data_IF_749025084619
#
_entry.id   IF_749025084619
#
_cell.length_a   1.000
_cell.length_b   1.000
_cell.length_c   1.000
_cell.angle_alpha   90.00
_cell.angle_beta   90.00
_cell.angle_gamma   90.00
#
_symmetry.space_group_name_H-M   'P 1'
#
loop_
_entity.id
_entity.type
_entity.pdbx_description
1 polymer ?
#
# COMPACT_ATOMS: atom_id res chain seq x y z
N UNK A 1 -8.84 30.22 6.24
CA UNK A 1 -9.14 28.75 5.94
C UNK A 1 -8.50 27.92 6.14
N UNK A 2 -8.80 26.28 7.21
CA UNK A 2 -7.77 25.56 7.37
C UNK A 2 -7.63 24.52 5.89
N UNK A 3 -6.12 23.93 5.86
CA UNK A 3 -5.72 23.09 5.09
C UNK A 3 -5.35 21.51 5.89
N UNK A 4 -5.81 20.18 5.37
CA UNK A 4 -4.73 19.54 6.06
C UNK A 4 -3.64 19.84 5.67
N UNK A 5 -2.90 19.39 6.25
CA UNK A 5 -1.09 19.02 6.19
C UNK A 5 -0.30 17.54 6.07
N UNK A 6 -1.15 16.93 6.32
CA UNK A 6 -0.63 15.28 6.41
C UNK A 6 -1.96 14.10 6.34
N UNK A 7 -1.48 13.15 5.68
CA UNK A 7 -2.68 11.93 5.74
C UNK A 7 -2.11 10.96 6.43
N UNK A 8 -2.79 10.14 7.04
CA UNK A 8 -2.55 9.01 8.31
C UNK A 8 -2.99 7.87 7.52
N UNK A 9 -2.38 6.77 6.59
CA UNK A 9 -2.38 5.66 5.99
C UNK A 9 -2.54 4.57 6.94
N UNK A 10 -2.89 3.55 6.78
CA UNK A 10 -3.10 2.25 7.45
C UNK A 10 -3.42 1.09 6.38
N UNK A 11 -1.84 0.30 6.34
CA UNK A 11 -2.47 -0.58 5.57
C UNK A 11 -3.22 -1.76 6.53
N UNK A 12 -3.77 -2.66 5.96
CA UNK A 12 -4.71 -3.54 7.05
C UNK A 12 -4.36 -4.92 6.91
N UNK A 13 -4.09 -5.49 5.35
CA UNK A 13 -3.98 -6.90 4.82
C UNK A 13 -4.03 -6.80 2.86
N UNK A 14 -3.41 -8.09 2.34
CA UNK A 14 -3.99 -8.51 1.17
C UNK A 14 -4.14 -9.64 1.23
N UNK A 15 -4.95 -9.92 0.01
CA UNK A 15 -5.58 -11.17 -0.55
C UNK A 15 -5.61 -11.65 -1.37
N UNK A 16 -4.95 -12.95 -1.77
CA UNK A 16 -4.98 -13.70 -3.34
C UNK A 16 -3.81 -13.04 -3.84
N UNK A 17 -2.74 -12.95 -3.11
CA UNK A 17 -1.34 -12.96 -3.91
C UNK A 17 -0.68 -13.58 -4.20
N UNK A 18 -0.09 -13.68 -5.15
CA UNK A 18 0.42 -14.58 -6.31
C UNK A 18 1.86 -15.19 -5.71
N UNK A 19 1.93 -16.28 -5.59
CA UNK A 19 2.93 -16.99 -4.82
C UNK A 19 4.46 -17.00 -5.96
N UNK A 20 5.31 -15.89 -5.49
CA UNK A 20 6.64 -15.77 -6.45
C UNK A 20 7.86 -16.52 -5.42
N UNK A 21 8.28 -16.64 -3.96
CA UNK A 21 8.83 -17.28 -3.31
C UNK A 21 9.43 -19.27 -3.40
N UNK A 22 10.05 -19.30 -3.11
CA UNK A 22 10.70 -20.66 -3.06
C UNK A 22 9.73 -21.45 -1.77
N UNK A 23 9.40 -22.58 -1.64
CA UNK A 23 8.33 -23.89 -0.67
C UNK A 23 6.82 -23.04 -0.41
N UNK A 24 6.39 -22.06 -1.72
CA UNK A 24 5.12 -22.11 -2.17
C UNK A 24 4.73 -20.74 -1.12
N UNK A 25 6.04 -20.04 -0.52
CA UNK A 25 5.33 -18.84 0.20
C UNK A 25 6.24 -17.13 -0.37
N UNK A 26 6.09 -16.36 0.32
CA UNK A 26 6.57 -15.07 -0.38
C UNK A 26 7.05 -13.93 0.82
N UNK A 27 8.17 -13.57 1.03
CA UNK A 27 7.93 -12.40 1.97
C UNK A 27 7.67 -10.88 1.69
N UNK A 28 6.61 -10.52 2.22
CA UNK A 28 5.36 -9.72 1.67
C UNK A 28 5.91 -8.46 2.60
N UNK A 29 6.12 -7.46 1.87
CA UNK A 29 5.77 -5.75 2.29
C UNK A 29 5.49 -5.03 1.32
N UNK A 30 4.63 -3.70 2.10
CA UNK A 30 4.20 -2.52 1.03
C UNK A 30 5.23 -1.16 1.09
N UNK A 31 4.96 -0.85 0.01
CA UNK A 31 5.66 0.54 0.08
C UNK A 31 4.43 1.65 -0.02
N UNK A 32 4.18 2.43 0.64
CA UNK A 32 3.23 3.65 0.75
C UNK A 32 4.48 4.77 0.18
N UNK A 33 3.59 5.52 -0.61
CA UNK A 33 4.15 6.94 -1.49
C UNK A 33 2.71 7.59 -1.91
N UNK A 34 3.43 9.05 -0.91
CA UNK A 34 2.78 10.40 -1.15
C UNK A 34 3.76 11.56 -1.68
N UNK A 35 3.73 11.79 -3.53
CA UNK A 35 4.39 12.61 -4.21
C UNK A 35 6.23 11.93 -3.53
N UNK A 36 6.72 12.68 -3.03
CA UNK A 36 8.55 12.57 -2.56
C UNK A 36 8.12 11.31 -1.30
N UNK A 37 7.58 11.33 -0.04
CA UNK A 37 7.65 10.71 1.37
C UNK A 37 7.01 9.36 0.36
N UNK A 38 7.94 8.95 1.14
CA UNK A 38 7.27 6.70 1.03
C UNK A 38 7.66 6.34 2.38
N UNK A 39 6.96 5.39 2.92
CA UNK A 39 7.35 4.67 3.98
C UNK A 39 7.17 2.69 3.60
N UNK A 40 7.60 2.44 4.44
CA UNK A 40 7.71 1.11 3.83
C UNK A 40 6.97 0.04 5.37
N UNK A 41 5.97 -1.00 5.26
CA UNK A 41 5.50 -1.40 6.56
C UNK A 41 6.64 -2.64 6.63
N UNK A 42 6.47 -3.42 7.71
CA UNK A 42 7.49 -4.59 7.95
C UNK A 42 7.22 -5.73 6.61
N UNK A 43 7.95 -6.28 6.89
CA UNK A 43 8.32 -7.82 5.50
C UNK A 43 7.99 -8.81 6.94
N UNK A 44 6.64 -9.45 6.42
CA UNK A 44 6.39 -10.53 6.79
C UNK A 44 7.18 -11.60 6.01
N UNK A 45 7.26 -12.71 6.96
CA UNK A 45 7.96 -14.02 6.29
C UNK A 45 7.42 -14.77 5.73
N UNK A 46 7.79 -15.48 4.84
CA UNK A 46 6.98 -17.13 4.79
C UNK A 46 5.22 -17.02 4.66
N UNK A 47 4.58 -15.55 4.16
CA UNK A 47 3.18 -15.58 4.14
C UNK A 47 2.91 -16.59 2.52
N UNK A 48 1.74 -17.28 2.75
CA UNK A 48 1.34 -17.38 1.45
C UNK A 48 0.63 -16.41 0.27
N UNK A 49 -0.60 -16.56 0.05
CA UNK A 49 -1.58 -15.76 -0.93
C UNK A 49 -2.17 -14.58 0.31
N UNK A 50 -2.24 -14.44 1.48
CA UNK A 50 -3.36 -13.78 2.37
C UNK A 50 -1.97 -13.26 3.31
N UNK A 51 -1.98 -12.21 3.81
CA UNK A 51 -0.96 -11.55 4.31
C UNK A 51 -1.76 -10.31 5.08
N UNK A 52 -1.33 -9.78 6.99
CA UNK A 52 -2.25 -9.18 7.66
C UNK A 52 -0.73 -8.31 8.11
N UNK A 53 -0.99 -6.87 7.70
CA UNK A 53 0.05 -6.24 8.23
C UNK A 53 -0.65 -4.97 9.53
N UNK A 54 -1.81 -4.59 9.35
CA UNK A 54 -2.15 -3.61 10.51
C UNK A 54 -1.41 -2.56 10.69
N UNK A 55 -0.29 -1.53 10.03
CA UNK A 55 0.45 -1.06 10.26
C UNK A 55 -0.26 0.08 9.57
N UNK A 56 0.25 1.78 10.09
CA UNK A 56 0.13 3.01 10.40
C UNK A 56 1.12 3.49 9.76
N UNK A 57 0.93 4.94 8.53
CA UNK A 57 2.52 5.77 8.59
C UNK A 57 0.92 7.03 8.11
N UNK A 58 2.09 8.25 8.66
CA UNK A 58 1.82 9.60 8.69
C UNK A 58 2.51 9.99 7.36
N UNK A 59 2.21 10.69 6.59
CA UNK A 59 2.53 11.43 5.50
C UNK A 59 2.18 12.64 4.77
N UNK A 60 2.60 13.69 4.95
CA UNK A 60 2.83 15.04 4.44
C UNK A 60 2.18 15.41 3.15
N UNK A 61 1.05 16.37 3.46
CA UNK A 61 0.67 16.52 1.76
C UNK A 61 1.13 17.54 0.78
N UNK A 62 1.21 17.02 -0.24
CA UNK A 62 2.72 18.36 -0.90
C UNK A 62 1.86 19.62 -1.07
N UNK A 63 2.74 20.53 -0.23
CA UNK A 63 2.39 22.13 -0.32
C UNK A 63 1.86 22.71 -1.81
N UNK A 64 2.54 22.29 -3.11
CA UNK A 64 2.11 22.42 -4.35
C UNK A 64 1.60 21.88 -5.13
N UNK A 65 0.50 22.13 -5.63
CA UNK A 65 -0.88 20.73 -6.27
C UNK A 65 -2.08 20.85 -5.39
N UNK A 66 -3.09 20.65 -6.14
CA UNK A 66 -3.95 20.73 -5.51
C UNK A 66 -4.51 18.87 -6.16
N UNK A 67 -3.82 17.79 -6.10
CA UNK A 67 -3.85 16.59 -6.55
C UNK A 67 -2.36 16.17 -6.05
N UNK A 68 -2.13 14.93 -5.15
CA UNK A 68 -1.60 14.02 -4.83
C UNK A 68 -1.98 12.79 -5.42
N UNK A 69 -1.10 11.48 -5.85
CA UNK A 69 -1.15 10.28 -5.97
C UNK A 69 -0.68 9.48 -4.53
N UNK A 70 -1.46 8.84 -3.85
CA UNK A 70 -1.35 7.98 -3.25
C UNK A 70 -1.07 6.59 -3.69
N UNK A 71 0.33 5.99 -3.97
CA UNK A 71 0.74 4.40 -4.11
C UNK A 71 0.87 3.74 -3.33
N UNK A 72 0.45 2.74 -3.55
CA UNK A 72 0.51 1.20 -2.68
C UNK A 72 1.06 -0.03 -3.40
N UNK A 73 2.32 -0.24 -2.81
CA UNK A 73 2.85 -1.25 -4.27
C UNK A 73 3.21 -2.55 -2.98
N UNK A 74 2.66 -3.56 -3.18
CA UNK A 74 2.73 -4.83 -2.29
C UNK A 74 4.23 -5.78 -3.53
N UNK A 75 4.67 -5.99 -2.48
CA UNK A 75 6.30 -6.55 -2.68
C UNK A 75 6.96 -7.48 -2.20
N UNK A 76 7.68 -8.55 -2.58
CA UNK A 76 8.20 -9.78 -2.52
C UNK A 76 9.54 -9.12 -2.16
N UNK A 77 9.90 -9.87 -1.33
CA UNK A 77 11.49 -9.47 -0.97
C UNK A 77 12.45 -10.89 -1.10
N UNK A 78 13.29 -11.44 -1.93
CA UNK A 78 14.12 -12.29 -2.31
C UNK A 78 15.49 -12.15 -1.48
N UNK A 79 16.30 -13.14 -1.35
CA UNK A 79 17.74 -13.12 -0.71
C UNK A 79 18.76 -12.13 -1.58
N UNK A 80 18.12 -12.07 -2.77
CA UNK A 80 18.91 -11.16 -3.82
C UNK A 80 18.82 -9.67 -4.04
N UNK A 81 17.58 -9.19 -3.37
CA UNK A 81 17.64 -7.95 -3.06
C UNK A 81 16.71 -6.98 -4.00
N UNK A 82 15.51 -7.61 -4.31
CA UNK A 82 13.72 -7.50 -4.63
C UNK A 82 14.20 -7.37 -6.62
N UNK A 83 13.02 -7.99 -6.72
CA UNK A 83 12.51 -8.40 -8.17
C UNK A 83 10.69 -8.53 -8.32
N UNK A 84 10.29 -7.38 -8.76
CA UNK A 84 8.69 -7.33 -9.82
C UNK A 84 7.42 -7.69 -9.22
N UNK A 85 6.39 -6.73 -9.45
CA UNK A 85 5.33 -6.03 -9.41
C UNK A 85 4.10 -6.63 -9.44
N UNK A 86 2.65 -6.08 -8.55
CA UNK A 86 1.63 -5.24 -9.10
C UNK A 86 1.42 -3.79 -8.43
N UNK A 87 1.72 -2.55 -8.96
CA UNK A 87 1.53 -1.47 -8.64
C UNK A 87 -0.22 -1.58 -8.53
N UNK A 88 -0.45 -0.51 -6.70
CA UNK A 88 -2.21 -0.25 -7.11
C UNK A 88 -1.52 1.00 -6.64
N UNK A 89 -2.18 1.86 -7.60
CA UNK A 89 -2.58 3.59 -7.70
C UNK A 89 -3.63 3.93 -7.49
N UNK A 90 -3.80 5.33 -6.49
CA UNK A 90 -4.75 5.97 -6.20
C UNK A 90 -4.28 7.75 -6.28
N UNK A 91 -4.79 7.82 -8.18
CA UNK A 91 -4.29 9.25 -8.50
C UNK A 91 -4.89 10.54 -8.03
N UNK A 92 -6.64 10.25 -6.81
CA UNK A 92 -6.97 11.61 -6.63
C UNK A 92 -7.10 10.80 -5.22
N UNK A 93 -6.72 11.68 -4.35
CA UNK A 93 -7.03 11.66 -2.72
C UNK A 93 -8.16 12.97 -2.60
N UNK A 94 -9.44 12.81 -2.80
CA UNK A 94 -10.49 13.82 -2.28
C UNK A 94 -10.50 14.16 -1.24
N UNK A 95 -10.02 15.65 -0.54
CA UNK A 95 -10.26 15.69 1.26
C UNK A 95 -11.66 15.45 1.95
N UNK A 96 -12.50 14.47 1.60
CA UNK A 96 -13.40 14.48 1.86
C UNK A 96 -13.83 13.14 2.38
N UNK A 97 -13.09 11.53 1.89
CA UNK A 97 -13.47 10.09 1.70
C UNK A 97 -13.05 9.57 2.89
N UNK A 98 -13.64 8.96 3.72
CA UNK A 98 -13.32 7.89 4.24
C UNK A 98 -13.01 6.56 2.68
N UNK A 99 -12.05 6.34 2.50
CA UNK A 99 -11.98 5.50 0.96
C UNK A 99 -11.61 3.91 1.64
N UNK A 100 -12.61 3.27 1.87
CA UNK A 100 -12.52 1.94 1.80
C UNK A 100 -12.62 0.87 0.53
N UNK A 101 -11.31 0.65 0.04
CA UNK A 101 -11.60 0.14 -1.36
C UNK A 101 -11.71 -1.30 -1.62
N UNK A 102 -12.60 -1.86 -1.45
CA UNK A 102 -12.84 -3.59 -1.61
C UNK A 102 -13.37 -3.68 -3.31
N UNK A 103 -12.54 -4.57 -3.30
CA UNK A 103 -12.61 -5.34 -4.94
C UNK A 103 -12.25 -4.48 -6.23
N UNK A 104 -11.04 -5.47 -6.83
CA UNK A 104 -11.15 -5.10 -8.40
C UNK A 104 -10.60 -6.80 -9.15
N UNK A 105 -11.90 -7.13 -9.71
CA UNK A 105 -11.27 -8.45 -10.49
C UNK A 105 -10.99 -9.67 -10.11
N UNK A 106 -11.89 -10.53 -10.05
CA UNK A 106 -11.58 -12.32 -9.41
C UNK A 106 -11.15 -12.75 -10.11
N UNK A 107 -9.69 -12.28 -11.02
CA UNK A 107 -8.50 -13.09 -11.02
C UNK A 107 -7.41 -11.78 -10.67
N UNK A 108 -7.82 -10.75 -9.82
CA UNK A 108 -6.79 -9.56 -8.76
C UNK A 108 -6.47 -10.55 -7.34
N UNK A 109 -5.31 -9.85 -6.87
CA UNK A 109 -5.01 -9.79 -5.83
C UNK A 109 -5.70 -8.50 -4.95
N UNK A 110 -6.07 -7.84 -3.58
CA UNK A 110 -6.85 -7.16 -3.30
C UNK A 110 -6.07 -6.32 -1.89
N UNK A 111 -5.53 -5.27 -1.67
CA UNK A 111 -5.20 -4.79 -1.01
C UNK A 111 -5.92 -3.57 -0.09
N UNK A 112 -6.39 -3.82 1.30
CA UNK A 112 -7.65 -3.16 2.45
C UNK A 112 -6.43 -2.38 3.06
N UNK A 113 -6.72 -1.01 2.83
CA UNK A 113 -6.14 0.45 3.89
C UNK A 113 -7.28 1.51 4.42
N UNK A 114 -7.15 2.26 4.99
CA UNK A 114 -7.95 3.68 4.90
C UNK A 114 -6.70 4.48 5.02
N UNK A 115 -7.77 5.71 4.98
CA UNK A 115 -6.71 7.15 4.69
C UNK A 115 -7.48 8.08 5.64
N UNK A 116 -6.95 9.12 6.90
CA UNK A 116 -7.59 10.18 7.59
C UNK A 116 -6.61 11.04 7.07
N UNK A 117 -7.44 12.39 7.30
CA UNK A 117 -6.83 13.83 6.73
C UNK A 117 -7.18 14.52 8.24
#
# INVERSE_FOLDING_TARGET
>A
MWSPTHIVVTVLKAKGLYIKGKNGTNNCFVTIALGKEKYQTTIKDKVFNDVDWHEECELSIPSRGNKAELILTVLHRNKLGNVSYKKKSIKSINYSSHFKFERMCPHCFSVFFYIIF
#
